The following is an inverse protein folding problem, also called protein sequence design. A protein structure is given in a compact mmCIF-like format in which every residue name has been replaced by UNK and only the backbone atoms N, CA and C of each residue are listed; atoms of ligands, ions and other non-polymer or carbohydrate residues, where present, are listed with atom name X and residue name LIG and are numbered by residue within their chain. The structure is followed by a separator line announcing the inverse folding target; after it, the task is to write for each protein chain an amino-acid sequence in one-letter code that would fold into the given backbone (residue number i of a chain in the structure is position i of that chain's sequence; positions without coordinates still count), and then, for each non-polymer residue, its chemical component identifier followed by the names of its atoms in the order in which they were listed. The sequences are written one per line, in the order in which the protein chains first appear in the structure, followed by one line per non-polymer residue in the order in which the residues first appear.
data_IF_293288476392
#
_entry.id   IF_293288476392
#
_cell.length_a   1.000
_cell.length_b   1.000
_cell.length_c   1.000
_cell.angle_alpha   90.00
_cell.angle_beta   90.00
_cell.angle_gamma   90.00
#
_symmetry.space_group_name_H-M   'P 1'
#
loop_
_entity.id
_entity.type
_entity.pdbx_description
1 polymer ?
#
# COMPACT_ATOMS: atom_id res chain seq x y z
N UNK A 1 24.93 31.56 -14.96
CA UNK A 1 24.97 30.29 -13.59
C UNK A 1 23.85 30.04 -14.13
N UNK A 2 24.02 28.27 -14.68
CA UNK A 2 22.88 27.31 -14.96
C UNK A 2 21.92 27.34 -13.96
N UNK A 3 20.63 27.34 -13.78
CA UNK A 3 19.41 27.45 -13.28
C UNK A 3 19.42 25.69 -12.98
N UNK A 4 19.35 25.99 -11.33
CA UNK A 4 19.81 23.95 -10.78
C UNK A 4 18.70 23.71 -10.78
N UNK A 5 18.04 22.63 -11.76
CA UNK A 5 17.06 21.84 -12.07
C UNK A 5 16.96 20.62 -10.87
N UNK A 6 16.33 20.86 -10.36
CA UNK A 6 15.63 19.69 -9.59
C UNK A 6 14.53 18.79 -9.84
N UNK A 7 15.05 17.52 -9.86
CA UNK A 7 13.78 16.15 -10.38
C UNK A 7 13.48 15.82 -9.13
N UNK A 8 11.89 15.64 -8.78
CA UNK A 8 11.35 14.53 -7.75
C UNK A 8 10.52 13.25 -8.51
N UNK A 9 10.56 12.08 -8.02
CA UNK A 9 9.56 11.23 -8.57
C UNK A 9 8.91 10.35 -6.86
N UNK A 10 7.54 10.61 -7.26
CA UNK A 10 6.44 9.98 -5.71
C UNK A 10 6.29 8.85 -6.18
N UNK A 11 6.80 7.57 -5.15
CA UNK A 11 6.08 6.58 -4.88
C UNK A 11 5.59 6.01 -4.04
N UNK A 12 4.39 4.42 -4.21
CA UNK A 12 4.11 4.07 -3.26
C UNK A 12 5.51 3.26 -2.54
N UNK A 13 5.50 3.30 -1.34
CA UNK A 13 6.05 2.43 -0.33
C UNK A 13 6.34 0.73 -0.56
N UNK A 14 4.88 1.04 -0.99
CA UNK A 14 4.82 -0.76 -1.48
C UNK A 14 4.14 -0.97 -3.24
N UNK A 15 4.85 -1.76 -3.93
CA UNK A 15 4.31 -2.25 -5.23
C UNK A 15 3.42 -2.61 -4.79
N UNK A 16 2.51 -2.39 -5.60
CA UNK A 16 1.19 -2.88 -6.18
C UNK A 16 1.03 -4.68 -6.35
N UNK A 17 0.68 -5.37 -5.39
CA UNK A 17 -0.68 -5.48 -4.84
C UNK A 17 0.13 -4.77 -3.15
N UNK A 18 -0.75 -3.52 -2.66
CA UNK A 18 -0.30 -2.90 -1.23
C UNK A 18 -0.51 -4.43 -0.58
N UNK A 19 0.15 -4.28 0.73
CA UNK A 19 -0.05 -5.59 2.15
C UNK A 19 -0.77 -5.18 2.91
N UNK A 20 -1.48 -5.44 3.76
CA UNK A 20 -2.01 -5.23 4.82
C UNK A 20 -1.16 -5.08 5.69
N UNK A 21 -0.53 -4.59 7.34
CA UNK A 21 0.50 -4.78 7.92
C UNK A 21 -0.10 -5.70 9.06
N UNK A 22 -1.97 -5.48 9.82
CA UNK A 22 -2.72 -6.10 10.56
C UNK A 22 -2.77 -7.50 9.94
N UNK A 23 -3.31 -7.63 9.45
CA UNK A 23 -3.53 -8.50 8.46
C UNK A 23 -2.39 -10.00 8.44
N UNK A 24 -1.34 -9.00 8.24
CA UNK A 24 -0.29 -9.73 7.81
C UNK A 24 0.77 -10.69 9.06
N UNK A 25 0.21 -9.66 10.45
CA UNK A 25 1.01 -9.77 11.73
C UNK A 25 0.00 -10.58 11.98
N UNK A 26 -1.71 -10.98 11.94
CA UNK A 26 -2.84 -12.23 12.42
C UNK A 26 -2.65 -13.27 11.52
N UNK A 27 -2.22 -13.21 10.87
CA UNK A 27 -1.26 -14.96 9.70
C UNK A 27 -0.03 -15.13 10.28
N UNK A 28 1.01 -14.25 11.10
CA UNK A 28 2.15 -14.37 10.94
C UNK A 28 2.71 -14.71 10.03
N UNK A 29 2.50 -13.75 9.39
CA UNK A 29 3.27 -13.83 8.21
C UNK A 29 4.36 -12.02 8.24
N UNK A 30 5.06 -12.32 7.93
CA UNK A 30 6.79 -10.92 8.08
C UNK A 30 6.29 -10.45 6.68
N UNK A 31 6.14 -9.09 6.32
CA UNK A 31 5.95 -8.52 5.32
C UNK A 31 7.85 -7.89 5.22
N UNK A 32 7.87 -8.15 3.53
CA UNK A 32 8.89 -7.71 2.89
C UNK A 32 9.02 -6.07 2.55
N UNK A 33 10.40 -5.92 3.00
CA UNK A 33 10.22 -4.34 2.63
C UNK A 33 10.01 -4.19 1.06
N UNK A 34 9.62 -3.06 0.58
CA UNK A 34 9.74 -2.66 -0.95
C UNK A 34 11.06 -2.58 -1.32
N UNK A 35 11.13 -2.98 -2.52
CA UNK A 35 12.39 -2.84 -3.17
C UNK A 35 12.50 -1.43 -3.88
N UNK A 36 11.44 -0.73 -3.99
CA UNK A 36 11.02 0.42 -5.47
C UNK A 36 12.28 1.00 -4.93
N UNK A 37 11.94 2.25 -3.50
CA UNK A 37 12.83 2.58 -3.01
C UNK A 37 14.26 2.96 -2.97
N UNK A 38 15.19 0.98 -2.39
CA UNK A 38 16.27 0.79 -2.66
C UNK A 38 16.75 0.68 -4.31
N UNK A 39 16.06 0.54 -5.58
CA UNK A 39 16.21 0.12 -6.61
C UNK A 39 16.31 1.40 -6.95
N UNK A 40 15.45 2.58 -7.34
CA UNK A 40 15.61 3.99 -7.11
C UNK A 40 16.87 4.95 -6.66
N UNK A 41 17.02 4.36 -5.32
CA UNK A 41 18.15 4.86 -4.99
C UNK A 41 19.64 4.82 -5.09
N UNK A 42 19.44 3.12 -5.51
CA UNK A 42 20.66 2.33 -6.07
C UNK A 42 21.21 2.93 -7.27
N UNK A 43 19.85 2.96 -8.04
CA UNK A 43 20.12 3.78 -9.77
C UNK A 43 20.53 5.14 -9.65
N UNK A 44 20.25 6.16 -8.69
CA UNK A 44 20.71 7.45 -8.67
C UNK A 44 21.88 7.85 -8.18
N UNK A 45 22.54 6.95 -7.17
CA UNK A 45 23.77 6.79 -6.50
C UNK A 45 25.13 6.12 -7.76
N UNK A 46 24.34 5.49 -9.08
CA UNK A 46 25.09 5.14 -10.04
C UNK A 46 25.24 6.03 -11.22
N UNK A 47 24.41 7.09 -10.71
CA UNK A 47 24.53 8.87 -12.04
C UNK A 47 25.03 9.55 -10.92
N UNK A 48 25.63 9.50 -9.90
CA UNK A 48 26.71 10.56 -9.15
C UNK A 48 25.40 11.30 -8.36
N UNK A 49 24.50 10.83 -7.83
CA UNK A 49 23.14 11.55 -7.55
C UNK A 49 23.19 11.43 -6.07
N UNK A 50 22.53 12.57 -5.70
CA UNK A 50 22.36 12.26 -4.00
C UNK A 50 20.75 12.35 -4.06
N UNK A 51 19.89 11.63 -3.43
CA UNK A 51 18.82 11.48 -2.92
C UNK A 51 18.49 12.68 -1.71
N UNK A 52 16.92 13.16 -2.13
CA UNK A 52 16.48 13.20 -0.69
C UNK A 52 15.16 12.56 -0.73
N UNK A 53 15.11 12.30 0.99
CA UNK A 53 13.79 11.57 0.81
C UNK A 53 13.03 12.31 1.71
N UNK A 54 11.31 12.17 1.56
CA UNK A 54 9.98 12.72 2.12
C UNK A 54 9.27 11.32 2.39
N UNK A 55 8.46 11.46 3.48
CA UNK A 55 7.28 10.33 3.36
C UNK A 55 6.05 11.16 3.83
N UNK A 56 4.89 10.78 3.41
CA UNK A 56 3.68 10.75 3.64
C UNK A 56 2.80 9.68 4.31
N UNK A 57 2.06 9.65 4.39
CA UNK A 57 0.32 9.03 4.93
C UNK A 57 -0.71 9.24 3.95
N UNK A 58 -0.75 8.31 3.53
CA UNK A 58 -2.81 8.30 3.45
C UNK A 58 -3.81 7.19 3.90
N UNK A 59 -4.60 7.27 4.12
CA UNK A 59 -5.45 6.24 4.65
C UNK A 59 -6.69 5.51 3.66
N UNK A 60 -6.66 4.49 2.99
CA UNK A 60 -7.69 4.14 1.86
C UNK A 60 -8.47 3.23 2.83
N UNK A 61 -9.87 3.55 2.89
CA UNK A 61 -10.66 3.14 3.14
C UNK A 61 -11.63 1.63 2.20
N UNK A 62 -11.92 0.60 2.98
CA UNK A 62 -12.11 -0.47 1.47
C UNK A 62 -13.82 -0.70 1.83
N UNK A 63 -14.56 -0.63 1.13
CA UNK A 63 -15.41 -0.57 0.57
C UNK A 63 -16.27 -1.59 -0.45
N UNK A 64 -16.66 -2.14 -0.18
CA UNK A 64 -17.44 -3.41 -1.30
C UNK A 64 -19.00 -3.86 -1.34
N UNK A 65 -19.49 -4.06 -2.30
CA UNK A 65 -20.84 -4.78 -2.30
C UNK A 65 -21.01 -5.69 -1.95
N UNK A 66 -20.66 -6.92 -1.61
CA UNK A 66 -20.61 -8.15 -1.08
C UNK A 66 -19.65 -8.46 -0.19
N UNK A 67 -19.73 -9.56 0.83
CA UNK A 67 -18.79 -10.27 1.26
C UNK A 67 -17.71 -11.04 0.44
N UNK A 68 -17.97 -11.60 0.16
CA UNK A 68 -16.94 -12.22 -1.16
C UNK A 68 -15.99 -11.93 -1.77
N UNK A 69 -16.71 -10.32 -2.65
CA UNK A 69 -15.88 -9.18 -3.11
C UNK A 69 -14.74 -8.97 -2.09
N UNK A 70 -15.65 -8.25 -0.95
CA UNK A 70 -14.21 -8.15 0.37
C UNK A 70 -13.48 -8.96 0.45
N UNK A 71 -13.63 -10.34 0.63
CA UNK A 71 -13.10 -11.17 1.29
C UNK A 71 -11.66 -11.42 0.00
N UNK A 72 -12.18 -11.42 -1.56
CA UNK A 72 -11.34 -11.27 -2.31
C UNK A 72 -10.36 -10.28 -2.10
N UNK A 73 -10.81 -9.30 -2.23
CA UNK A 73 -9.60 -8.07 -2.13
C UNK A 73 -8.42 -8.31 -0.77
N UNK A 74 -9.16 -8.35 0.11
CA UNK A 74 -8.91 -8.88 1.06
C UNK A 74 -7.20 -9.88 1.22
N UNK A 75 -7.39 -10.72 0.42
CA UNK A 75 -6.82 -12.12 0.28
C UNK A 75 -5.46 -11.33 -0.41
N UNK A 76 -5.63 -10.22 -1.56
CA UNK A 76 -4.51 -10.27 -2.26
C UNK A 76 -3.36 -9.02 -1.33
N UNK A 77 -4.16 -8.74 -0.65
CA UNK A 77 -3.50 -7.77 0.57
C UNK A 77 -2.49 -8.95 1.79
N UNK A 78 -2.87 -10.14 1.82
CA UNK A 78 -1.86 -10.98 2.40
C UNK A 78 -0.79 -11.51 1.52
N UNK A 79 -0.89 -11.22 0.43
CA UNK A 79 0.69 -11.47 -0.93
C UNK A 79 0.39 -12.89 -1.15
N UNK A 80 1.43 -13.32 -2.70
CA UNK A 80 0.45 -14.02 -3.64
C UNK A 80 1.15 -15.97 -2.95
N UNK A 81 1.86 -15.87 -1.92
CA UNK A 81 1.96 -17.04 -0.96
C UNK A 81 0.55 -18.16 -0.94
N UNK A 82 0.20 -19.22 -1.35
CA UNK A 82 -0.69 -19.81 -1.26
C UNK A 82 -0.96 -20.01 0.50
N UNK A 83 -2.11 -19.66 1.19
CA UNK A 83 -2.64 -20.22 2.29
C UNK A 83 -1.72 -21.71 2.79
N UNK A 84 -1.21 -22.14 3.74
CA UNK A 84 -1.23 -23.05 5.01
C UNK A 84 -3.10 -23.33 5.32
N UNK A 85 -3.49 -24.56 5.59
CA UNK A 85 -5.16 -24.94 6.42
C UNK A 85 -5.08 -23.81 7.40
N UNK A 86 -4.25 -23.30 8.47
CA UNK A 86 -4.75 -22.84 9.19
C UNK A 86 -4.75 -21.19 8.86
N UNK A 87 -3.80 -21.02 8.13
CA UNK A 87 -4.30 -19.52 7.28
C UNK A 87 -5.40 -19.27 6.96
N UNK A 88 -5.98 -20.21 6.42
CA UNK A 88 -7.44 -20.38 5.54
C UNK A 88 -8.62 -20.01 6.77
N UNK A 89 -8.17 -20.70 7.72
CA UNK A 89 -8.98 -20.19 9.39
C UNK A 89 -8.84 -19.10 10.06
N UNK A 90 -7.50 -19.11 10.21
CA UNK A 90 -7.52 -17.44 10.30
C UNK A 90 -7.81 -16.53 9.66
N UNK A 91 -7.87 -16.60 8.59
CA UNK A 91 -7.95 -15.77 7.46
C UNK A 91 -9.69 -15.81 7.64
N UNK A 92 -10.22 -16.43 7.49
CA UNK A 92 -11.84 -16.62 8.05
C UNK A 92 -11.92 -15.94 8.67
N UNK A 93 -11.90 -16.11 9.69
CA UNK A 93 -11.89 -15.44 10.94
C UNK A 93 -11.63 -13.97 11.17
N UNK A 94 -10.46 -13.64 10.44
CA UNK A 94 -10.20 -12.33 10.04
C UNK A 94 -11.28 -11.31 9.44
N UNK A 95 -11.66 -12.03 8.40
CA UNK A 95 -12.53 -11.24 7.24
C UNK A 95 -13.50 -11.40 8.09
N UNK A 96 -14.03 -12.07 8.83
CA UNK A 96 -16.32 -12.27 9.55
C UNK A 96 -15.69 -11.16 10.50
N UNK A 97 -14.60 -11.19 11.04
CA UNK A 97 -14.61 -10.04 12.08
C UNK A 97 -14.67 -7.98 11.94
N UNK A 98 -13.31 -7.90 10.72
CA UNK A 98 -13.28 -7.14 11.06
C UNK A 98 -14.14 -6.33 9.49
N UNK A 99 -14.69 -7.26 8.72
CA UNK A 99 -15.98 -6.66 8.00
C UNK A 99 -16.93 -6.29 8.16
N UNK A 100 -17.83 -5.09 8.39
CA UNK A 100 -18.62 -4.63 8.88
C UNK A 100 -20.33 -4.39 7.56
N UNK A 101 -21.48 -4.58 8.06
CA UNK A 101 -21.95 -4.19 7.26
C UNK A 101 -22.60 -2.88 7.53
N UNK A 102 -22.56 -1.75 7.04
CA UNK A 102 -22.99 -0.19 6.63
C UNK A 102 -23.95 0.23 5.79
N UNK A 103 -24.70 0.65 6.47
CA UNK A 103 -25.82 1.09 5.30
C UNK A 103 -25.29 2.39 3.83
N UNK A 104 -25.55 2.41 3.25
CA UNK A 104 -24.55 3.32 2.34
C UNK A 104 -26.22 3.66 1.47
N UNK A 105 -26.10 5.54 1.11
CA UNK A 105 -27.04 5.64 0.31
C UNK A 105 -26.27 5.87 -1.18
N UNK A 106 -27.03 5.10 -2.03
CA UNK A 106 -27.12 5.09 -3.46
C UNK A 106 -26.77 6.23 -4.21
N UNK A 107 -26.58 6.59 -4.95
CA UNK A 107 -26.56 7.83 -6.07
C UNK A 107 -28.30 8.00 -6.63
N UNK A 108 -29.03 6.75 -6.41
CA UNK A 108 -30.70 6.55 -6.87
C UNK A 108 -31.69 7.03 -5.64
N UNK A 109 -30.37 7.01 -4.50
CA UNK A 109 -31.49 7.21 -3.06
C UNK A 109 -32.23 6.06 -2.65
N UNK A 110 -31.93 4.79 -3.65
CA UNK A 110 -32.37 3.52 -2.78
C UNK A 110 -31.21 3.21 -1.72
N UNK A 111 -31.45 2.46 -0.90
CA UNK A 111 -30.77 1.65 0.84
C UNK A 111 -29.97 0.99 0.03
N UNK A 112 -28.68 1.23 0.24
CA UNK A 112 -27.85 -0.45 -0.15
C UNK A 112 -27.32 -0.57 1.04
N UNK A 113 -26.86 -2.05 1.50
CA UNK A 113 -26.02 -1.88 2.08
C UNK A 113 -24.31 -2.38 1.33
N UNK A 114 -23.48 -1.64 2.11
CA UNK A 114 -22.05 -2.20 2.07
C UNK A 114 -21.11 -2.94 2.96
N UNK A 115 -20.37 -3.50 2.71
CA UNK A 115 -19.35 -4.26 3.58
C UNK A 115 -18.33 -3.52 3.66
N UNK A 116 -17.73 -2.84 4.48
CA UNK A 116 -16.95 -1.91 4.94
C UNK A 116 -15.64 -2.33 5.92
N UNK A 117 -14.09 -2.85 5.50
CA UNK A 117 -13.21 -2.46 6.38
C UNK A 117 -13.54 -1.84 7.91
N UNK A 118 -13.43 -2.40 9.05
CA UNK A 118 -13.35 -1.33 10.20
C UNK A 118 -12.21 -0.40 10.62
N UNK A 119 -10.99 -1.00 9.44
CA UNK A 119 -10.07 0.09 9.73
C UNK A 119 -10.11 0.64 8.53
N UNK A 120 -9.00 1.76 8.11
CA UNK A 120 -8.18 2.19 7.29
C UNK A 120 -6.87 1.70 6.89
N UNK A 121 -6.67 1.26 5.46
CA UNK A 121 -4.82 0.69 5.06
C UNK A 121 -4.22 1.78 5.20
N UNK A 122 -3.49 1.97 5.68
CA UNK A 122 -2.49 2.99 5.77
C UNK A 122 -1.42 2.84 3.91
N UNK A 123 -1.08 3.96 3.58
CA UNK A 123 -0.72 4.02 2.21
C UNK A 123 0.79 4.86 2.82
N UNK A 124 1.92 4.33 2.72
CA UNK A 124 3.37 5.78 2.52
C UNK A 124 3.39 5.38 1.30
N UNK A 125 3.60 7.07 1.02
CA UNK A 125 4.26 7.30 -0.13
C UNK A 125 5.17 7.82 0.02
N UNK A 126 6.57 7.88 -0.86
CA UNK A 126 7.92 8.32 -0.42
C UNK A 126 7.84 9.14 -1.68
N UNK A 127 8.73 10.63 -1.24
CA UNK A 127 9.00 11.58 -2.26
C UNK A 127 10.62 11.16 -2.66
N UNK A 128 11.16 10.98 -3.79
CA UNK A 128 12.21 10.70 -3.78
C UNK A 128 13.11 12.17 -4.96
N UNK A 129 13.42 12.98 -4.06
CA UNK A 129 13.95 14.10 -4.45
C UNK A 129 15.57 14.32 -5.06
N UNK A 130 16.34 15.21 -6.53
CA UNK A 130 17.98 14.83 -6.28
C UNK A 130 17.71 16.39 -7.44
N UNK A 131 18.78 16.64 -7.03
CA UNK A 131 19.43 17.79 -8.13
C UNK A 131 19.87 16.94 -9.48
N UNK A 132 19.36 17.72 -10.48
CA UNK A 132 19.92 17.34 -11.47
C UNK A 132 21.16 18.25 -12.41
N UNK A 133 21.90 17.98 -13.04
CA UNK A 133 22.90 18.89 -13.28
C UNK A 133 24.21 18.26 -12.72
N UNK A 134 25.28 18.98 -12.72
CA UNK A 134 26.81 18.54 -12.94
C UNK A 134 26.61 17.08 -10.99
N UNK A 135 27.29 16.52 -11.26
CA UNK A 135 27.67 15.27 -9.96
C UNK A 135 27.30 15.97 -9.25
N UNK A 136 26.69 15.62 -7.83
CA UNK A 136 26.58 15.63 -6.73
C UNK A 136 28.86 15.21 -6.44
N UNK A 137 29.31 14.50 -6.76
CA UNK A 137 30.34 13.68 -6.79
C UNK A 137 31.66 14.37 -6.89
N UNK A 138 30.77 15.35 -8.26
CA UNK A 138 32.54 16.03 -9.40
C UNK A 138 32.73 17.32 -8.36
#
# INVERSE_FOLDING_TARGET
SAARSRAAVVVPDSLLPSRDPRLLTYLGRTARPPRIVRDVTRALASLGRLPVFATTHTFRPMRFSSFDEARADLRHLAGPKPFTAREHRLFDAYAAQHFVRRAAESPSGEPSEMWVLDYKLPVTWVFIGWRTGPSAWA
#
